data_IF_470135290175
#
_entry.id   IF_470135290175
#
_cell.length_a   1.000
_cell.length_b   1.000
_cell.length_c   1.000
_cell.angle_alpha   90.00
_cell.angle_beta   90.00
_cell.angle_gamma   90.00
#
_symmetry.space_group_name_H-M   'P 1'
#
loop_
_entity.id
_entity.type
_entity.pdbx_description
1 polymer ?
#
# COMPACT_ATOMS: atom_id res chain seq x y z
N UNK A 1 0.73 23.56 -30.45
CA UNK A 1 -0.97 22.58 -29.90
C UNK A 1 -0.54 21.89 -28.73
N UNK A 2 -1.36 22.20 -27.32
CA UNK A 2 -0.14 21.87 -26.21
C UNK A 2 0.12 20.54 -26.00
N UNK A 3 1.21 20.20 -25.14
CA UNK A 3 1.53 18.85 -24.50
C UNK A 3 2.08 19.64 -23.25
N UNK A 4 0.87 19.49 -22.75
CA UNK A 4 1.39 19.77 -20.81
C UNK A 4 2.02 19.01 -20.42
N UNK A 5 2.28 17.68 -20.54
CA UNK A 5 3.04 17.15 -20.06
C UNK A 5 3.95 17.23 -18.18
N UNK A 6 3.53 18.14 -17.32
CA UNK A 6 4.48 18.50 -16.59
C UNK A 6 4.20 17.33 -15.45
N UNK A 7 5.58 16.83 -15.71
CA UNK A 7 6.32 15.88 -14.49
C UNK A 7 5.84 16.09 -13.20
N UNK A 8 4.94 15.53 -12.35
CA UNK A 8 4.54 15.97 -11.22
C UNK A 8 5.67 14.68 -10.48
N UNK A 9 6.45 14.75 -10.21
CA UNK A 9 7.94 14.53 -9.38
C UNK A 9 9.18 15.16 -9.63
N UNK A 10 9.50 16.42 -9.35
CA UNK A 10 10.46 17.14 -8.87
C UNK A 10 10.75 18.10 -8.82
N UNK A 11 10.70 18.45 -7.28
CA UNK A 11 11.23 19.53 -6.82
C UNK A 11 12.55 18.92 -6.20
N UNK A 12 13.76 19.64 -6.56
CA UNK A 12 15.08 19.50 -6.14
C UNK A 12 14.98 19.89 -4.10
N UNK A 13 15.29 18.69 -3.08
CA UNK A 13 16.01 19.10 -2.26
C UNK A 13 16.96 19.88 -2.04
N UNK A 14 17.17 21.54 -1.55
CA UNK A 14 18.56 22.37 -1.55
C UNK A 14 19.34 21.21 -0.45
N UNK A 15 20.36 21.11 -0.86
CA UNK A 15 21.58 20.62 0.05
C UNK A 15 21.74 20.72 1.46
N UNK A 16 22.54 19.18 1.71
CA UNK A 16 23.44 19.20 2.86
C UNK A 16 24.05 19.86 3.53
N UNK A 17 23.93 20.79 4.33
CA UNK A 17 24.57 21.39 5.31
C UNK A 17 24.82 20.41 7.07
N UNK A 18 25.38 20.45 7.32
CA UNK A 18 25.67 19.09 8.81
C UNK A 18 25.75 20.70 9.80
N UNK A 19 24.12 21.00 10.44
CA UNK A 19 23.89 21.94 11.31
C UNK A 19 23.33 21.12 12.53
N UNK A 20 23.83 21.36 13.44
CA UNK A 20 23.81 20.65 15.03
C UNK A 20 21.87 21.38 15.43
N UNK A 21 20.81 20.70 14.64
CA UNK A 21 19.82 20.78 15.33
C UNK A 21 19.39 20.52 16.50
N UNK A 22 19.80 21.44 17.70
CA UNK A 22 19.57 21.74 18.91
C UNK A 22 17.76 21.91 18.81
N UNK A 23 16.92 21.40 19.73
CA UNK A 23 15.31 21.36 19.41
C UNK A 23 15.22 23.00 19.87
N UNK A 24 15.47 23.35 19.43
CA UNK A 24 14.30 24.73 19.85
C UNK A 24 13.42 24.54 20.52
N UNK A 25 13.30 25.39 22.31
CA UNK A 25 11.81 24.71 22.66
C UNK A 25 10.80 25.67 21.89
N UNK A 26 9.93 24.89 21.70
CA UNK A 26 8.58 25.66 21.20
C UNK A 26 8.48 27.22 21.37
N UNK A 27 8.84 27.96 20.67
CA UNK A 27 7.98 28.85 20.64
C UNK A 27 6.17 29.19 20.56
N UNK A 28 5.60 30.04 20.98
CA UNK A 28 4.52 29.79 20.87
C UNK A 28 4.13 30.03 19.14
N UNK A 29 3.87 29.71 17.89
CA UNK A 29 3.72 29.56 17.12
C UNK A 29 2.97 31.01 16.84
N UNK A 30 3.04 32.00 16.10
CA UNK A 30 1.95 33.21 15.58
C UNK A 30 0.04 32.24 15.27
N UNK A 31 -0.29 33.06 16.01
CA UNK A 31 -1.68 32.30 15.71
C UNK A 31 -2.44 32.77 14.43
N UNK A 32 -2.27 31.53 13.59
CA UNK A 32 -3.18 31.72 12.42
C UNK A 32 -4.64 31.91 12.72
N UNK A 33 -4.67 32.84 12.29
CA UNK A 33 -6.57 33.52 12.37
C UNK A 33 -7.20 32.19 11.62
N UNK A 34 -7.86 30.91 12.00
CA UNK A 34 -8.56 29.96 11.07
C UNK A 34 -9.51 30.96 10.86
N UNK A 35 -10.17 30.55 10.10
CA UNK A 35 -11.70 31.22 9.55
C UNK A 35 -13.17 31.42 10.60
N UNK A 36 -13.54 32.18 10.25
CA UNK A 36 -15.01 32.52 11.11
C UNK A 36 -15.53 31.46 11.31
N UNK A 37 -16.23 30.53 10.33
CA UNK A 37 -16.26 28.53 10.26
C UNK A 37 -15.87 28.11 10.96
N UNK A 38 -14.22 28.06 11.46
CA UNK A 38 -13.29 27.33 12.43
C UNK A 38 -14.23 26.81 13.71
N UNK A 39 -15.12 25.51 13.91
CA UNK A 39 -15.79 25.20 15.06
C UNK A 39 -14.45 24.42 16.11
N UNK A 40 -14.47 24.82 16.57
CA UNK A 40 -13.71 24.40 18.32
C UNK A 40 -14.33 23.45 18.82
N UNK A 41 -13.69 22.29 18.47
CA UNK A 41 -14.38 20.80 19.53
C UNK A 41 -13.05 20.76 20.56
N UNK A 42 -13.63 20.26 21.84
CA UNK A 42 -13.18 19.97 22.96
C UNK A 42 -12.96 18.43 22.74
N UNK A 43 -11.45 18.00 22.72
CA UNK A 43 -11.07 15.92 22.43
C UNK A 43 -11.05 15.50 24.04
N UNK A 44 -12.25 14.78 24.04
CA UNK A 44 -12.35 14.03 25.68
C UNK A 44 -12.27 12.54 24.90
N UNK A 45 -11.17 12.06 24.94
CA UNK A 45 -10.38 10.54 24.19
C UNK A 45 -10.88 10.03 25.06
N UNK A 46 -11.32 10.36 26.75
CA UNK A 46 -11.15 9.64 28.14
C UNK A 46 -12.63 9.61 28.35
N UNK A 47 -13.40 10.14 28.00
CA UNK A 47 -15.28 9.29 27.96
C UNK A 47 -15.59 8.51 27.22
N UNK A 48 -14.54 7.74 26.31
CA UNK A 48 -14.59 6.70 25.07
C UNK A 48 -14.35 5.48 25.45
N UNK A 49 -15.06 4.11 25.97
CA UNK A 49 -15.21 3.24 26.32
C UNK A 49 -13.72 1.92 25.85
N UNK A 50 -12.97 1.83 26.64
CA UNK A 50 -11.70 1.26 26.08
C UNK A 50 -11.63 0.01 24.57
N UNK A 51 -12.29 -0.37 24.54
CA UNK A 51 -12.96 -0.95 22.81
C UNK A 51 -12.94 -0.02 22.14
N UNK A 52 -13.39 1.15 22.49
CA UNK A 52 -13.53 2.47 21.30
C UNK A 52 -12.58 2.76 21.04
N UNK A 53 -11.74 3.43 21.75
CA UNK A 53 -10.55 3.67 21.89
C UNK A 53 -9.39 2.59 20.98
N UNK A 54 -9.46 1.32 21.21
CA UNK A 54 -8.50 0.31 21.03
C UNK A 54 -8.94 -0.09 19.51
N UNK A 55 -10.66 0.34 18.94
CA UNK A 55 -10.99 0.17 17.50
C UNK A 55 -10.30 1.46 16.61
N UNK A 56 -10.32 2.57 17.63
CA UNK A 56 -10.20 3.99 16.78
C UNK A 56 -8.52 3.55 16.31
N UNK A 57 -8.04 3.12 17.00
CA UNK A 57 -6.12 2.81 17.02
C UNK A 57 -5.85 2.47 16.28
N UNK A 58 -6.83 1.22 15.93
CA UNK A 58 -6.68 -0.30 14.68
C UNK A 58 -7.31 0.13 13.79
N UNK A 59 -8.13 1.37 13.27
CA UNK A 59 -8.62 1.84 12.16
C UNK A 59 -7.52 2.62 11.69
N UNK A 60 -6.98 3.63 12.72
CA UNK A 60 -5.67 4.49 12.60
C UNK A 60 -4.66 4.11 11.73
N UNK A 61 -4.22 2.55 12.43
CA UNK A 61 -3.15 1.45 12.26
C UNK A 61 -3.45 1.36 10.66
N UNK A 62 -4.63 0.43 10.40
CA UNK A 62 -4.94 -0.01 9.16
C UNK A 62 -5.22 1.20 7.81
N UNK A 63 -5.51 2.62 8.25
CA UNK A 63 -5.41 2.94 7.10
C UNK A 63 -4.06 3.63 6.80
N UNK A 64 -3.10 3.76 7.72
CA UNK A 64 -1.86 4.25 7.55
C UNK A 64 -1.23 3.22 6.84
N UNK A 65 -1.34 1.96 6.87
CA UNK A 65 -0.69 0.80 6.20
C UNK A 65 -1.21 0.76 5.09
N UNK A 66 -2.56 0.77 5.05
CA UNK A 66 -3.44 0.58 3.52
C UNK A 66 -2.91 1.60 2.76
N UNK A 67 -2.85 2.95 2.90
CA UNK A 67 -2.67 3.94 1.68
C UNK A 67 -1.08 3.93 1.66
N UNK A 68 0.46 3.56 2.86
CA UNK A 68 1.62 3.31 2.51
C UNK A 68 1.41 2.25 1.58
N UNK A 69 1.15 1.01 1.62
CA UNK A 69 1.00 -0.34 0.43
C UNK A 69 0.61 -0.13 -0.56
N UNK A 70 -0.58 0.84 -0.86
CA UNK A 70 -1.10 1.03 -2.07
C UNK A 70 -0.12 2.28 -2.78
N UNK A 71 0.38 2.90 -2.12
CA UNK A 71 1.17 3.97 -3.12
C UNK A 71 2.52 2.80 -3.22
N UNK A 72 3.44 1.93 -2.62
CA UNK A 72 3.85 1.44 -3.07
C UNK A 72 4.15 0.57 -4.23
N UNK A 73 2.99 -0.24 -3.87
CA UNK A 73 2.32 -0.50 -5.55
C UNK A 73 2.21 -0.16 -6.36
N UNK A 74 1.14 1.41 -6.54
CA UNK A 74 1.48 1.99 -7.92
C UNK A 74 2.55 2.38 -8.14
N UNK A 75 3.36 2.39 -8.05
CA UNK A 75 5.24 2.77 -7.92
C UNK A 75 5.40 1.63 -8.52
N UNK A 76 5.69 0.70 -8.00
CA UNK A 76 5.90 -0.59 -8.76
C UNK A 76 5.55 -1.04 -9.97
N UNK A 77 4.45 -0.89 -9.90
CA UNK A 77 3.89 -1.22 -11.14
C UNK A 77 3.83 -0.16 -12.64
N UNK A 78 4.09 1.31 -12.11
CA UNK A 78 4.86 2.04 -13.39
C UNK A 78 5.82 1.77 -13.46
N UNK A 79 6.84 2.18 -12.57
CA UNK A 79 8.51 1.49 -12.67
C UNK A 79 8.60 -0.01 -13.66
N UNK A 80 8.03 -1.20 -13.14
CA UNK A 80 7.99 -2.17 -14.23
C UNK A 80 7.59 -1.82 -15.84
N UNK A 81 6.64 -1.46 -15.97
CA UNK A 81 5.80 -0.50 -16.63
C UNK A 81 6.79 0.26 -17.82
N UNK A 82 7.58 0.93 -16.90
CA UNK A 82 8.71 1.82 -17.46
C UNK A 82 9.91 0.84 -18.19
N UNK A 83 10.04 0.08 -17.01
CA UNK A 83 10.93 -1.03 -17.62
C UNK A 83 10.94 -1.84 -18.65
N UNK A 84 9.40 -2.25 -18.75
CA UNK A 84 8.95 -3.04 -20.21
C UNK A 84 9.13 -2.16 -21.48
N UNK A 85 8.63 -1.00 -20.94
CA UNK A 85 8.48 0.26 -22.38
C UNK A 85 10.72 0.00 -22.71
N UNK A 86 11.00 0.00 -22.09
CA UNK A 86 12.53 0.64 -22.06
C UNK A 86 12.86 -0.78 -22.97
N UNK A 87 12.83 -1.96 -22.20
CA UNK A 87 13.40 -3.20 -23.02
C UNK A 87 12.71 -3.45 -24.50
N UNK A 88 11.64 -2.76 -24.71
CA UNK A 88 10.90 -3.57 -25.69
C UNK A 88 11.43 -1.63 -27.04
N UNK A 89 12.05 -1.20 -26.66
CA UNK A 89 12.28 -0.15 -27.83
C UNK A 89 13.57 -0.79 -28.43
N UNK A 90 13.45 -0.79 -29.83
CA UNK A 90 14.06 -1.46 -30.97
C UNK A 90 13.10 -2.93 -31.47
N UNK A 91 12.19 -3.31 -30.69
CA UNK A 91 11.60 -5.04 -30.82
C UNK A 91 10.66 -4.86 -32.00
N UNK A 92 10.50 -5.62 -33.21
CA UNK A 92 9.20 -5.63 -34.14
C UNK A 92 7.82 -5.37 -33.34
N UNK A 93 7.46 -5.28 -34.35
CA UNK A 93 5.98 -4.36 -33.53
C UNK A 93 5.12 -5.73 -33.10
N UNK A 94 5.08 -6.56 -33.90
CA UNK A 94 4.44 -8.09 -33.46
C UNK A 94 5.12 -8.79 -32.13
N UNK A 95 6.23 -8.67 -31.93
CA UNK A 95 6.91 -9.55 -30.59
C UNK A 95 6.45 -8.14 -30.19
N UNK A 96 6.73 -7.21 -29.53
CA UNK A 96 5.91 -5.74 -28.73
C UNK A 96 4.27 -6.19 -28.63
N UNK A 97 3.79 -6.12 -29.04
CA UNK A 97 2.50 -6.87 -28.69
C UNK A 97 2.35 -7.63 -27.78
N UNK A 98 3.46 -8.64 -27.77
CA UNK A 98 2.97 -9.82 -27.41
C UNK A 98 3.82 -9.77 -25.78
N UNK A 99 4.37 -9.08 -25.81
CA UNK A 99 5.27 -8.49 -24.45
C UNK A 99 4.25 -7.92 -23.59
N UNK A 100 3.56 -6.83 -24.25
CA UNK A 100 2.65 -6.15 -23.64
C UNK A 100 1.29 -6.73 -23.22
N UNK A 101 0.98 -7.58 -24.06
CA UNK A 101 -0.28 -8.54 -23.55
C UNK A 101 -0.13 -9.11 -22.05
N UNK A 102 1.08 -9.87 -22.35
CA UNK A 102 1.99 -10.59 -21.41
C UNK A 102 1.94 -10.20 -20.18
N UNK A 103 2.68 -8.63 -20.27
CA UNK A 103 2.25 -7.95 -18.72
C UNK A 103 1.72 -7.76 -18.39
N UNK A 104 0.12 -7.10 -18.73
CA UNK A 104 -0.94 -7.21 -18.55
C UNK A 104 -1.78 -8.06 -18.20
N UNK A 105 -1.55 -9.38 -18.89
CA UNK A 105 -1.75 -10.41 -18.02
C UNK A 105 -1.54 -10.91 -16.65
N UNK A 106 -0.07 -10.41 -16.40
CA UNK A 106 0.11 -10.97 -15.28
C UNK A 106 -0.12 -9.94 -14.25
N UNK A 107 0.38 -8.76 -14.48
CA UNK A 107 -0.91 -7.75 -13.24
C UNK A 107 -2.02 -7.90 -13.17
N UNK A 108 -2.70 -8.19 -14.16
CA UNK A 108 -4.04 -8.64 -13.66
C UNK A 108 -4.16 -10.07 -13.33
N UNK A 109 -3.60 -11.05 -12.98
CA UNK A 109 -3.21 -12.46 -12.25
C UNK A 109 -2.53 -11.79 -10.98
N UNK A 110 -1.85 -11.09 -11.05
CA UNK A 110 -1.10 -10.50 -9.29
C UNK A 110 -2.34 -9.59 -8.41
N UNK A 111 -3.35 -9.00 -9.46
CA UNK A 111 -4.51 -8.03 -8.65
C UNK A 111 -5.63 -9.35 -8.38
N UNK A 112 -5.95 -9.83 -8.85
CA UNK A 112 -6.48 -11.16 -8.65
C UNK A 112 -6.00 -12.23 -7.63
N UNK A 113 -4.89 -12.61 -7.55
CA UNK A 113 -4.54 -13.16 -6.45
C UNK A 113 -4.30 -12.47 -4.98
N UNK A 114 -4.33 -11.11 -5.16
CA UNK A 114 -4.49 -10.18 -3.80
C UNK A 114 -5.40 -10.50 -3.57
N UNK A 115 -6.70 -10.24 -4.21
CA UNK A 115 -8.62 -10.22 -4.05
C UNK A 115 -9.12 -11.72 -3.45
N UNK A 116 -8.11 -12.78 -3.93
CA UNK A 116 -8.31 -14.34 -3.70
C UNK A 116 -8.45 -14.23 -2.20
N UNK A 117 -9.29 -14.48 -1.30
CA UNK A 117 -8.65 -15.08 -0.25
C UNK A 117 -9.06 -16.72 0.33
N UNK A 118 -8.05 -17.19 0.69
CA UNK A 118 -8.38 -18.91 0.53
C UNK A 118 -8.49 -19.45 1.99
N UNK A 119 -9.69 -20.13 2.22
CA UNK A 119 -10.21 -20.70 3.68
C UNK A 119 -10.07 -21.59 3.47
N UNK A 120 -10.50 -22.44 5.06
CA UNK A 120 -10.39 -24.14 4.96
C UNK A 120 -11.04 -24.93 4.03
N UNK A 121 -12.11 -24.00 3.28
CA UNK A 121 -13.31 -24.70 2.85
C UNK A 121 -12.85 -24.83 1.43
N UNK A 122 -11.19 -24.58 1.01
CA UNK A 122 -10.89 -24.73 -0.34
C UNK A 122 -9.65 -25.95 -0.16
N UNK A 123 -9.84 -26.50 0.90
CA UNK A 123 -8.83 -27.85 1.22
C UNK A 123 -9.76 -29.21 1.19
N UNK A 124 -9.24 -30.08 1.18
CA UNK A 124 -9.77 -31.43 1.09
C UNK A 124 -9.12 -32.07 2.05
N UNK A 125 -9.52 -32.45 3.27
CA UNK A 125 -8.53 -33.10 4.20
C UNK A 125 -8.28 -34.41 3.43
N UNK A 126 -7.22 -35.17 3.26
CA UNK A 126 -6.52 -36.87 2.54
C UNK A 126 -6.19 -37.30 3.77
N UNK A 127 -5.31 -37.12 5.03
CA UNK A 127 -5.03 -37.90 5.73
C UNK A 127 -4.61 -36.89 7.06
N UNK A 128 -4.58 -37.65 8.15
CA UNK A 128 -4.16 -37.06 9.49
C UNK A 128 -2.46 -37.62 8.87
N UNK A 129 -1.27 -36.84 9.48
CA UNK A 129 0.07 -37.04 9.22
C UNK A 129 0.13 -37.51 10.99
N UNK A 130 0.04 -36.37 11.64
CA UNK A 130 0.22 -36.43 12.99
C UNK A 130 -0.15 -35.45 13.65
N UNK A 131 -0.85 -35.99 15.46
CA UNK A 131 -0.95 -35.56 16.40
C UNK A 131 -0.43 -34.87 17.50
N UNK A 132 0.01 -33.51 17.86
CA UNK A 132 0.98 -32.99 18.67
C UNK A 132 0.29 -31.98 19.71
N UNK A 133 0.72 -31.55 20.59
CA UNK A 133 0.42 -30.53 21.91
C UNK A 133 -0.02 -29.25 20.64
N UNK A 134 0.41 -28.74 19.43
CA UNK A 134 0.04 -27.94 18.83
C UNK A 134 -1.53 -27.77 17.84
N UNK A 135 -1.91 -29.26 17.65
CA UNK A 135 -2.77 -29.71 17.15
C UNK A 135 -2.22 -31.20 16.34
N UNK A 136 -3.47 -30.97 15.48
CA UNK A 136 -3.29 -31.94 14.45
C UNK A 136 -2.92 -31.85 12.71
N UNK A 137 -1.14 -31.80 12.37
CA UNK A 137 -1.57 -31.46 10.77
C UNK A 137 -1.68 -32.77 10.25
N UNK A 138 -2.16 -32.23 9.47
CA UNK A 138 -2.99 -32.96 7.96
C UNK A 138 -2.53 -32.56 6.79
N UNK A 139 -2.72 -33.96 5.86
CA UNK A 139 -2.37 -33.39 4.48
C UNK A 139 -3.63 -33.15 3.94
N UNK A 140 -3.44 -31.54 3.04
CA UNK A 140 -4.71 -31.36 2.60
C UNK A 140 -4.48 -31.23 0.83
N UNK A 141 -5.14 -31.50 -0.23
CA UNK A 141 -5.36 -30.91 -1.18
C UNK A 141 -6.36 -29.78 -1.81
N UNK A 142 -5.49 -28.85 -2.31
CA UNK A 142 -6.46 -27.59 -2.96
C UNK A 142 -7.38 -28.43 -3.83
N UNK A 143 -8.75 -27.96 -3.60
CA UNK A 143 -9.90 -28.09 -4.42
C UNK A 143 -9.63 -27.00 -5.18
N UNK A 144 -9.43 -26.83 -6.67
CA UNK A 144 -9.52 -26.23 -7.51
C UNK A 144 -11.52 -25.83 -7.78
N UNK A 145 -11.50 -24.54 -7.75
CA UNK A 145 -13.13 -23.97 -8.39
C UNK A 145 -12.66 -23.98 -9.52
#
# INVERSE_FOLDING_TARGET
MNDDAEIIYSTPFPGTSSIPVSIPALQPQPVVEKPADYVYYERRPDDLSSDARARATAAKVKLQSHYRHALEMAIDLNIRGAELERSLAGVPEERRLREIRRHTRTQSQFLRLRRTKIGLQDFRTVKVIGKGAFGEQIGCHRRLR
#
